data_IF_105133948344
#
_entry.id   IF_105133948344
#
_cell.length_a   1.000
_cell.length_b   1.000
_cell.length_c   1.000
_cell.angle_alpha   90.00
_cell.angle_beta   90.00
_cell.angle_gamma   90.00
#
_symmetry.space_group_name_H-M   'P 1'
#
loop_
_entity.id
_entity.type
_entity.pdbx_description
1 polymer ?
#
# COMPACT_ATOMS: atom_id res chain seq x y z
N UNK A 1 -1.62 -11.38 13.58
CA UNK A 1 -2.71 -12.44 13.92
C UNK A 1 -2.72 -14.10 13.65
N UNK A 2 -2.07 -14.29 12.53
CA UNK A 2 -2.09 -15.63 11.66
C UNK A 2 -0.48 -16.06 12.66
N UNK A 3 0.49 -15.40 12.52
CA UNK A 3 2.00 -15.97 12.65
C UNK A 3 2.11 -15.79 14.20
N UNK A 4 1.95 -15.26 15.19
CA UNK A 4 1.37 -15.31 16.16
C UNK A 4 0.28 -15.74 16.95
N UNK A 5 -0.58 -16.87 16.08
CA UNK A 5 -1.54 -17.56 16.83
C UNK A 5 -2.38 -16.62 17.84
N UNK A 6 -2.23 -15.34 17.07
CA UNK A 6 -2.92 -14.49 18.79
C UNK A 6 -4.74 -14.29 18.60
N UNK A 7 -5.43 -15.47 17.36
CA UNK A 7 -6.50 -15.78 17.71
C UNK A 7 -6.53 -17.04 16.58
N UNK A 8 -7.74 -17.59 17.27
CA UNK A 8 -7.85 -19.54 16.57
C UNK A 8 -7.64 -19.06 15.18
N UNK A 9 -7.33 -19.88 14.52
CA UNK A 9 -7.64 -20.15 12.71
C UNK A 9 -9.09 -19.84 12.03
N UNK A 10 -10.01 -20.47 12.88
CA UNK A 10 -11.42 -20.37 12.51
C UNK A 10 -12.20 -18.87 12.86
N UNK A 11 -10.95 -18.03 13.70
CA UNK A 11 -11.72 -16.86 13.79
C UNK A 11 -10.99 -15.42 12.70
N UNK A 12 -9.53 -16.06 12.20
CA UNK A 12 -8.80 -15.15 11.57
C UNK A 12 -9.07 -15.69 9.87
N UNK A 13 -9.57 -17.10 9.55
CA UNK A 13 -9.23 -17.29 7.94
C UNK A 13 -10.46 -16.74 7.55
N UNK A 14 -11.73 -16.52 7.83
CA UNK A 14 -12.89 -15.47 7.47
C UNK A 14 -12.48 -14.68 6.73
N UNK A 15 -11.77 -13.76 7.76
CA UNK A 15 -11.65 -12.48 7.60
C UNK A 15 -11.17 -12.15 6.08
N UNK A 16 -10.36 -12.87 5.53
CA UNK A 16 -10.23 -13.16 3.66
C UNK A 16 -11.22 -12.72 3.28
N UNK A 17 -12.40 -13.28 3.38
CA UNK A 17 -13.77 -13.19 2.80
C UNK A 17 -14.21 -11.84 3.37
N UNK A 18 -13.98 -11.54 3.98
CA UNK A 18 -14.45 -9.93 5.06
C UNK A 18 -13.56 -9.23 4.18
N UNK A 19 -12.72 -9.52 4.24
CA UNK A 19 -11.64 -8.21 3.49
C UNK A 19 -12.26 -8.38 2.22
N UNK A 20 -12.38 -9.04 1.21
CA UNK A 20 -12.95 -9.10 -0.07
C UNK A 20 -14.48 -8.33 -0.53
N UNK A 21 -15.04 -8.44 0.73
CA UNK A 21 -16.34 -8.01 0.56
C UNK A 21 -16.17 -6.74 1.25
N UNK A 22 -15.65 -6.38 1.80
CA UNK A 22 -15.35 -4.60 2.09
C UNK A 22 -14.58 -4.33 1.56
N UNK A 23 -13.54 -4.42 0.22
CA UNK A 23 -12.69 -4.25 -0.82
C UNK A 23 -13.86 -4.13 -2.20
N UNK A 24 -15.01 -5.32 -2.24
CA UNK A 24 -15.82 -4.77 -2.92
C UNK A 24 -16.50 -3.61 -2.92
N UNK A 25 -17.38 -3.32 -1.72
CA UNK A 25 -17.96 -2.74 -1.05
C UNK A 25 -17.62 -0.97 -1.60
N UNK A 26 -16.20 -1.03 -1.00
CA UNK A 26 -15.32 0.39 -1.71
C UNK A 26 -15.29 0.54 -3.07
N UNK A 27 -14.97 -0.80 -3.99
CA UNK A 27 -15.00 -0.73 -5.45
C UNK A 27 -15.99 0.06 -5.93
N UNK A 28 -17.21 -0.61 -5.28
CA UNK A 28 -19.08 -0.28 -6.16
C UNK A 28 -19.58 0.67 -5.45
N UNK A 29 -18.76 1.38 -4.52
CA UNK A 29 -18.72 3.02 -4.34
C UNK A 29 -18.14 3.69 -5.19
N UNK A 30 -17.35 3.68 -5.86
CA UNK A 30 -16.33 4.21 -6.90
C UNK A 30 -15.00 4.63 -6.50
N UNK A 31 -14.46 3.83 -5.02
CA UNK A 31 -12.86 3.60 -5.25
C UNK A 31 -12.37 3.05 -5.77
N UNK A 32 -11.27 3.46 -6.50
CA UNK A 32 -10.04 2.94 -7.02
C UNK A 32 -9.02 2.33 -5.76
N UNK A 33 -9.00 1.23 -5.39
CA UNK A 33 -8.10 0.35 -5.12
C UNK A 33 -6.78 0.15 -5.43
N UNK A 34 -5.89 0.78 -4.63
CA UNK A 34 -4.45 0.50 -5.43
C UNK A 34 -3.45 -0.37 -3.98
N UNK A 35 -3.42 -1.73 -4.24
CA UNK A 35 -2.64 -2.62 -3.13
C UNK A 35 -1.64 -2.80 -3.37
N UNK A 36 -0.49 -2.93 -3.02
CA UNK A 36 0.92 -3.03 -3.17
C UNK A 36 1.81 -3.77 -1.84
N UNK A 37 1.88 -4.64 -2.27
CA UNK A 37 2.82 -5.82 -1.33
C UNK A 37 4.39 -5.57 -1.68
N UNK A 38 5.21 -5.26 -0.69
CA UNK A 38 6.77 -4.53 -0.74
C UNK A 38 7.02 -5.53 -0.35
N UNK A 39 8.11 -6.02 -1.16
CA UNK A 39 9.04 -7.76 -0.46
C UNK A 39 10.47 -7.23 -0.80
N UNK A 40 10.80 -6.91 0.53
CA UNK A 40 12.83 -7.17 0.25
C UNK A 40 12.82 -8.69 0.57
N UNK A 41 14.29 -8.56 0.28
CA UNK A 41 14.46 -10.25 0.31
C UNK A 41 14.94 -9.98 1.85
N UNK A 42 15.63 -11.61 2.46
CA UNK A 42 15.74 -11.76 3.93
C UNK A 42 17.22 -11.36 3.94
N UNK A 43 17.72 -11.10 2.94
CA UNK A 43 19.47 -10.16 2.90
C UNK A 43 19.88 -9.39 3.10
N UNK A 44 18.66 -8.55 2.53
CA UNK A 44 18.28 -6.90 1.99
C UNK A 44 17.37 -6.23 3.54
N UNK A 45 16.80 -7.12 4.02
CA UNK A 45 16.41 -7.22 5.88
C UNK A 45 17.47 -6.82 6.74
N UNK A 46 18.15 -7.55 6.20
CA UNK A 46 19.49 -7.93 7.25
C UNK A 46 20.46 -7.17 7.36
N UNK A 47 20.77 -6.51 5.95
CA UNK A 47 21.57 -5.24 6.01
C UNK A 47 20.96 -3.88 6.45
N UNK A 48 19.86 -3.65 6.05
CA UNK A 48 18.87 -2.22 6.41
C UNK A 48 18.49 -2.33 8.06
N UNK A 49 18.46 -3.81 9.05
CA UNK A 49 18.45 -3.66 10.75
C UNK A 49 19.68 -3.64 10.97
N UNK A 50 20.96 -4.17 10.38
CA UNK A 50 22.25 -3.83 10.66
C UNK A 50 22.05 -2.07 10.91
N UNK A 51 22.57 -1.57 9.36
CA UNK A 51 22.99 -0.05 9.12
C UNK A 51 21.85 0.65 10.82
N UNK A 52 21.07 0.24 10.73
CA UNK A 52 20.43 1.25 12.00
C UNK A 52 20.90 1.35 13.22
N UNK A 53 21.92 -0.04 13.52
CA UNK A 53 21.98 -0.57 14.45
C UNK A 53 23.59 0.82 14.87
N UNK A 54 24.22 0.89 13.37
CA UNK A 54 25.63 1.54 13.19
C UNK A 54 25.34 2.86 12.91
N UNK A 55 24.02 3.23 12.84
CA UNK A 55 23.57 4.92 12.67
C UNK A 55 22.88 5.34 13.78
N UNK A 56 23.66 5.89 14.13
CA UNK A 56 22.82 7.04 16.32
C UNK A 56 21.44 8.09 15.16
N UNK A 57 21.41 8.21 13.81
CA UNK A 57 20.28 9.17 13.49
C UNK A 57 19.05 8.25 13.63
N UNK A 58 19.45 7.02 13.29
CA UNK A 58 18.73 6.00 13.37
C UNK A 58 18.00 4.92 14.47
N UNK A 59 18.44 4.96 15.38
CA UNK A 59 18.69 4.10 16.47
C UNK A 59 16.94 4.12 17.02
N UNK A 60 16.48 5.20 17.08
CA UNK A 60 14.51 5.62 17.00
C UNK A 60 14.01 4.48 16.16
N UNK A 61 14.39 4.09 14.97
CA UNK A 61 13.84 3.36 14.24
C UNK A 61 13.43 2.21 14.31
N UNK A 62 14.86 1.42 15.55
CA UNK A 62 14.89 0.20 15.54
C UNK A 62 14.13 -0.64 16.90
N UNK A 63 13.29 -1.56 16.53
CA UNK A 63 12.97 -2.11 17.63
C UNK A 63 14.00 -3.30 17.76
N UNK A 64 14.28 -3.77 18.70
CA UNK A 64 14.67 -5.33 19.37
C UNK A 64 13.61 -6.39 18.51
N UNK A 65 12.26 -6.31 18.80
CA UNK A 65 11.52 -6.90 18.09
C UNK A 65 11.29 -7.87 16.75
N UNK A 66 12.39 -6.55 16.08
CA UNK A 66 12.31 -7.06 14.35
C UNK A 66 12.83 -7.97 14.55
N UNK A 67 13.96 -8.85 15.19
CA UNK A 67 14.48 -9.57 15.07
C UNK A 67 13.59 -10.94 15.37
N UNK A 68 13.13 -10.74 16.26
CA UNK A 68 11.49 -11.92 16.90
C UNK A 68 11.00 -11.92 15.45
N UNK A 69 10.47 -11.13 14.79
CA UNK A 69 9.74 -11.09 13.43
C UNK A 69 10.53 -11.84 12.45
N UNK A 70 12.03 -11.47 12.15
CA UNK A 70 12.48 -11.52 11.33
C UNK A 70 12.97 -13.69 11.73
N UNK A 71 13.29 -13.93 12.61
CA UNK A 71 13.01 -15.02 12.62
C UNK A 71 11.98 -15.90 12.60
N UNK A 72 10.88 -15.24 12.22
CA UNK A 72 9.71 -15.74 11.74
C UNK A 72 9.27 -16.19 10.51
N UNK A 73 10.24 -15.59 9.28
CA UNK A 73 10.09 -15.26 8.23
C UNK A 73 9.89 -15.87 7.10
N UNK A 74 9.66 -16.81 7.39
CA UNK A 74 9.22 -18.70 6.38
C UNK A 74 7.63 -18.66 6.89
N UNK A 75 7.03 -18.50 7.99
CA UNK A 75 5.78 -17.73 8.31
C UNK A 75 5.09 -16.65 7.78
N UNK A 76 6.18 -15.47 8.13
CA UNK A 76 5.23 -14.47 7.40
C UNK A 76 5.37 -14.65 6.17
N UNK A 77 6.17 -15.73 5.36
CA UNK A 77 6.40 -15.79 3.94
C UNK A 77 4.81 -16.78 3.27
N UNK A 78 4.64 -17.27 4.45
CA UNK A 78 3.10 -18.20 4.35
C UNK A 78 1.97 -17.77 4.12
N UNK A 79 1.98 -16.56 5.20
CA UNK A 79 0.86 -15.75 6.03
C UNK A 79 0.70 -14.59 4.45
N UNK A 80 1.83 -13.95 3.95
CA UNK A 80 1.61 -13.36 2.79
C UNK A 80 0.91 -14.01 1.43
N UNK A 81 1.75 -15.04 1.26
CA UNK A 81 1.58 -15.68 0.04
C UNK A 81 -0.35 -16.68 -0.02
N UNK A 82 -0.90 -16.59 1.50
CA UNK A 82 -2.53 -16.90 1.41
C UNK A 82 -3.15 -15.40 1.35
N UNK A 83 -3.02 -14.64 1.84
CA UNK A 83 -3.35 -13.15 1.83
C UNK A 83 -3.40 -12.76 0.38
N UNK A 84 -2.41 -12.72 -0.76
CA UNK A 84 -2.25 -12.69 -1.57
C UNK A 84 -3.31 -13.57 -2.76
N UNK A 85 -3.40 -14.49 -2.37
CA UNK A 85 -4.16 -15.84 -3.20
C UNK A 85 -5.35 -15.38 -3.30
N UNK A 86 -5.76 -15.44 -1.72
CA UNK A 86 -7.17 -15.05 -1.48
C UNK A 86 -7.50 -13.67 -1.54
N UNK A 87 -7.20 -13.29 -1.77
CA UNK A 87 -7.34 -11.59 -1.97
C UNK A 87 -6.88 -10.51 -2.71
N UNK A 88 -6.15 -11.32 -3.27
CA UNK A 88 -6.13 -10.52 -5.41
C UNK A 88 -7.09 -10.81 -6.01
N UNK A 89 -8.25 -9.91 -6.26
CA UNK A 89 -9.26 -9.97 -7.26
C UNK A 89 -9.19 -9.05 -8.23
N UNK A 90 -10.27 -9.37 -9.15
CA UNK A 90 -9.96 -8.34 -10.04
C UNK A 90 -10.03 -7.12 -9.82
N UNK A 91 -11.40 -6.64 -9.31
CA UNK A 91 -11.77 -5.41 -8.23
C UNK A 91 -10.91 -4.61 -7.41
N UNK A 92 -9.77 -5.64 -7.15
CA UNK A 92 -9.10 -5.13 -6.37
C UNK A 92 -7.49 -5.86 -6.22
N UNK A 93 -7.02 -5.81 -7.09
CA UNK A 93 -5.83 -7.08 -7.58
C UNK A 93 -4.51 -6.29 -6.78
N UNK A 94 -3.52 -7.33 -6.23
CA UNK A 94 -2.58 -6.92 -5.80
C UNK A 94 -1.05 -6.32 -6.36
N UNK A 95 -0.32 -5.47 -6.19
CA UNK A 95 0.82 -5.21 -7.16
C UNK A 95 1.79 -5.98 -6.23
N UNK A 96 2.80 -6.69 -6.25
CA UNK A 96 4.04 -7.44 -5.76
C UNK A 96 5.13 -6.85 -6.14
N UNK A 97 5.79 -6.02 -5.53
CA UNK A 97 6.79 -4.90 -6.02
C UNK A 97 8.14 -5.29 -5.32
N UNK A 98 9.12 -5.62 -6.14
CA UNK A 98 10.68 -5.93 -5.28
C UNK A 98 11.08 -4.89 -5.04
N UNK A 99 11.71 -4.92 -3.57
CA UNK A 99 11.69 -3.50 -2.78
C UNK A 99 12.96 -4.04 -2.26
N UNK A 100 13.95 -4.35 -3.09
CA UNK A 100 15.51 -4.28 -2.28
C UNK A 100 16.08 -3.15 -2.76
N UNK A 101 15.93 -2.63 -3.86
CA UNK A 101 16.38 -0.98 -4.64
C UNK A 101 15.30 -0.30 -3.90
N UNK A 102 15.24 0.44 -3.35
CA UNK A 102 14.53 1.71 -3.03
C UNK A 102 13.74 2.84 -3.82
N UNK A 103 14.98 2.58 -4.67
CA UNK A 103 14.46 4.11 -5.83
C UNK A 103 13.39 3.05 -7.23
N UNK A 104 13.77 1.66 -7.21
CA UNK A 104 12.96 0.99 -8.01
C UNK A 104 11.43 0.98 -7.11
N UNK A 105 11.31 0.82 -6.39
CA UNK A 105 10.30 0.45 -5.58
C UNK A 105 9.43 1.62 -5.84
N UNK A 106 10.06 3.21 -5.77
CA UNK A 106 9.74 4.48 -5.28
C UNK A 106 8.94 5.24 -6.85
N UNK A 107 9.52 4.41 -7.90
CA UNK A 107 9.22 4.42 -9.32
C UNK A 107 8.46 3.40 -9.53
N UNK A 108 8.11 2.16 -8.97
CA UNK A 108 7.22 1.02 -9.44
C UNK A 108 5.74 2.08 -9.15
N UNK A 109 5.63 2.19 -7.38
CA UNK A 109 4.36 2.36 -6.84
C UNK A 109 3.70 3.80 -7.69
N UNK A 110 5.16 4.98 -7.96
CA UNK A 110 4.76 6.30 -8.25
C UNK A 110 3.83 6.00 -9.72
N UNK A 111 4.41 4.87 -10.39
CA UNK A 111 3.90 4.45 -11.32
C UNK A 111 2.23 3.88 -11.49
N UNK A 112 1.90 3.00 -11.03
CA UNK A 112 0.95 2.76 -10.64
C UNK A 112 -0.28 3.86 -9.94
N UNK A 113 0.01 4.74 -8.94
CA UNK A 113 -0.36 5.26 -9.06
C UNK A 113 -0.70 6.47 -10.04
N UNK A 114 0.09 6.87 -11.08
CA UNK A 114 -0.52 8.02 -11.93
C UNK A 114 -1.18 7.05 -12.91
N UNK A 115 -0.96 6.01 -13.20
CA UNK A 115 -1.86 4.85 -14.16
C UNK A 115 -3.31 5.16 -13.15
N UNK A 116 -3.37 5.00 -11.99
CA UNK A 116 -4.85 4.46 -11.53
C UNK A 116 -5.73 6.16 -11.75
N UNK A 117 -4.84 7.62 -11.63
CA UNK A 117 -5.03 8.65 -11.27
C UNK A 117 -5.74 8.95 -12.77
N UNK A 118 -4.63 8.63 -13.71
CA UNK A 118 -4.95 8.88 -15.60
C UNK A 118 -6.65 8.08 -15.43
N UNK A 119 -6.99 6.82 -15.27
CA UNK A 119 -7.70 6.15 -15.42
C UNK A 119 -9.20 6.82 -14.95
N UNK A 120 -8.69 7.78 -13.79
CA UNK A 120 -10.32 8.37 -13.63
C UNK A 120 -10.69 9.09 -14.27
N UNK A 121 -9.84 9.75 -15.30
CA UNK A 121 -9.77 10.75 -16.28
C UNK A 121 -10.75 11.68 -15.77
N UNK A 122 -9.96 12.28 -14.61
CA UNK A 122 -10.50 13.67 -14.37
C UNK A 122 -10.19 14.79 -14.46
N UNK A 123 -10.83 16.06 -15.21
CA UNK A 123 -11.08 17.02 -15.19
C UNK A 123 -10.96 18.08 -14.56
N UNK A 124 -10.44 19.55 -14.63
CA UNK A 124 -11.12 20.81 -13.52
C UNK A 124 -12.61 20.92 -13.77
N UNK A 125 -13.11 21.34 -12.72
CA UNK A 125 -14.76 21.57 -12.83
C UNK A 125 -15.09 22.21 -13.21
N UNK A 126 -16.07 22.77 -13.90
CA UNK A 126 -16.51 24.40 -14.86
C UNK A 126 -16.60 25.59 -13.65
N UNK A 127 -16.55 26.72 -14.46
CA UNK A 127 -16.70 28.08 -13.53
C UNK A 127 -18.40 27.94 -13.24
N UNK A 128 -18.62 28.18 -11.95
CA UNK A 128 -20.34 28.26 -11.56
C UNK A 128 -20.44 30.01 -11.66
N UNK A 129 -19.80 30.97 -12.79
CA UNK A 129 -19.92 32.05 -12.74
C UNK A 129 -19.78 32.32 -13.97
N UNK A 130 -19.66 33.17 -14.79
CA UNK A 130 -19.72 33.71 -16.13
C UNK A 130 -17.70 34.59 -16.15
N UNK A 131 -16.82 33.80 -16.61
CA UNK A 131 -15.79 34.21 -16.35
C UNK A 131 -15.28 35.30 -17.20
N UNK A 132 -15.79 35.70 -17.85
CA UNK A 132 -15.36 36.93 -19.02
C UNK A 132 -16.43 38.15 -18.91
N UNK A 133 -17.31 37.97 -17.61
CA UNK A 133 -18.37 39.14 -17.35
C UNK A 133 -16.87 39.72 -15.70
N UNK A 134 -17.00 38.51 -14.94
CA UNK A 134 -16.09 38.40 -13.95
C UNK A 134 -14.50 39.53 -14.04
N UNK A 135 -14.02 38.87 -14.96
CA UNK A 135 -12.43 39.95 -16.06
C UNK A 135 -12.83 41.00 -16.10
N UNK A 136 -13.91 41.17 -16.47
CA UNK A 136 -14.72 42.67 -16.56
C UNK A 136 -14.72 43.62 -15.75
N UNK A 137 -15.41 42.94 -14.79
CA UNK A 137 -15.52 43.78 -13.40
C UNK A 137 -14.32 43.84 -12.83
N UNK A 138 -13.39 43.24 -12.64
CA UNK A 138 -12.18 43.28 -12.01
C UNK A 138 -11.01 44.22 -12.50
N UNK A 139 -11.17 44.00 -14.07
CA UNK A 139 -10.55 45.56 -14.79
C UNK A 139 -10.93 46.60 -14.73
N UNK A 140 -12.46 46.93 -14.22
CA UNK A 140 -12.91 48.31 -14.11
C UNK A 140 -12.72 48.68 -12.34
N UNK A 141 -12.15 47.70 -10.96
CA UNK A 141 -12.05 48.00 -9.95
C UNK A 141 -10.67 48.21 -9.39
#
# INVERSE_FOLDING_TARGET
VRVHNLVPRDVWEPRYDEINAFERELTDSGTTLVKVAMFVSLDEQKERLAERLERPDKYWKYNPGDIDERLKWPLYQEAYQAMLDRTSTEYAPWHIVPCNRKWYSRLAITELLIEALKRLNMSWPPADFDVEAEKKRLASA
#
